data_IF_273725035741
#
_entry.id   IF_273725035741
#
_cell.length_a   1.000
_cell.length_b   1.000
_cell.length_c   1.000
_cell.angle_alpha   90.00
_cell.angle_beta   90.00
_cell.angle_gamma   90.00
#
_symmetry.space_group_name_H-M   'P 1'
#
loop_
_entity.id
_entity.type
_entity.pdbx_description
1 polymer ?
#
# COMPACT_ATOMS: atom_id res chain seq x y z
N UNK A 1 -28.88 -1.01 21.00
CA UNK A 1 -27.83 -1.29 20.13
C UNK A 1 -28.59 -1.72 18.57
N UNK A 2 -27.90 -1.33 17.54
CA UNK A 2 -28.18 -1.51 16.24
C UNK A 2 -27.71 -3.06 16.05
N UNK A 3 -26.58 -3.44 16.64
CA UNK A 3 -26.04 -4.97 16.67
C UNK A 3 -26.93 -5.60 17.75
N UNK A 4 -27.82 -5.87 18.19
CA UNK A 4 -29.14 -6.53 18.70
C UNK A 4 -30.43 -7.07 17.69
N UNK A 5 -30.49 -6.51 17.01
CA UNK A 5 -30.69 -6.67 15.56
C UNK A 5 -30.44 -7.59 14.76
N UNK A 6 -29.28 -7.26 14.40
CA UNK A 6 -28.54 -8.16 13.25
C UNK A 6 -27.72 -9.26 14.53
N UNK A 7 -27.55 -10.61 13.36
CA UNK A 7 -27.00 -11.70 13.53
C UNK A 7 -25.13 -11.15 13.25
N UNK A 8 -24.57 -12.37 13.68
CA UNK A 8 -22.79 -11.98 13.68
C UNK A 8 -22.39 -11.63 12.73
N UNK A 9 -22.85 -12.61 11.28
CA UNK A 9 -22.81 -12.90 10.23
C UNK A 9 -23.02 -11.62 9.59
N UNK A 10 -24.23 -11.01 9.54
CA UNK A 10 -25.16 -10.11 9.87
C UNK A 10 -24.24 -8.55 9.68
N UNK A 11 -23.91 -8.58 10.72
CA UNK A 11 -23.14 -7.30 11.55
C UNK A 11 -21.49 -7.39 10.91
N UNK A 12 -20.78 -8.38 10.68
CA UNK A 12 -19.84 -8.52 10.07
C UNK A 12 -19.72 -7.74 8.53
N UNK A 13 -20.99 -8.19 7.68
CA UNK A 13 -20.94 -7.64 6.84
C UNK A 13 -21.22 -6.05 6.55
N UNK A 14 -22.73 -5.94 7.64
CA UNK A 14 -22.91 -4.36 7.46
C UNK A 14 -21.34 -3.17 8.07
N UNK A 15 -20.59 -3.82 9.29
CA UNK A 15 -19.53 -3.33 9.56
C UNK A 15 -18.45 -2.92 8.47
N UNK A 16 -18.46 -4.01 7.79
CA UNK A 16 -17.53 -4.03 6.37
C UNK A 16 -17.78 -3.07 5.51
N UNK A 17 -19.15 -2.48 5.48
CA UNK A 17 -19.75 -1.65 3.81
C UNK A 17 -18.23 -0.16 3.31
N UNK A 18 -17.74 0.60 4.10
CA UNK A 18 -17.42 1.35 3.92
C UNK A 18 -15.45 0.55 3.22
N UNK A 19 -15.23 -0.84 3.72
CA UNK A 19 -14.25 -0.82 2.93
C UNK A 19 -14.84 -1.90 1.71
N UNK A 20 -15.87 -2.13 1.14
CA UNK A 20 -16.65 -2.77 0.30
C UNK A 20 -16.55 -1.41 -1.09
N UNK A 21 -16.95 -0.34 -0.07
CA UNK A 21 -16.68 1.15 -1.31
C UNK A 21 -15.39 0.86 -1.47
N UNK A 22 -14.40 1.02 -0.64
CA UNK A 22 -13.16 1.35 -0.98
C UNK A 22 -12.32 0.54 -2.10
N UNK A 23 -12.67 -0.94 -1.98
CA UNK A 23 -12.64 -2.03 -3.02
C UNK A 23 -12.90 -1.66 -4.58
N UNK A 24 -14.28 -1.58 -4.37
CA UNK A 24 -14.69 -1.04 -5.48
C UNK A 24 -14.53 0.19 -6.40
N UNK A 25 -13.94 1.54 -5.41
CA UNK A 25 -13.04 2.43 -5.56
C UNK A 25 -11.84 1.97 -6.39
N UNK A 26 -10.77 0.93 -5.55
CA UNK A 26 -9.27 0.68 -6.01
C UNK A 26 -9.82 -0.34 -7.38
N UNK A 27 -10.80 -1.01 -7.85
CA UNK A 27 -10.99 -2.08 -8.79
C UNK A 27 -10.93 -0.99 -10.05
N UNK A 28 -11.80 0.14 -9.63
CA UNK A 28 -12.12 1.18 -10.70
C UNK A 28 -11.11 1.65 -11.32
N UNK A 29 -10.48 2.31 -10.90
CA UNK A 29 -9.23 2.68 -10.98
C UNK A 29 -7.74 1.98 -11.46
N UNK A 30 -8.23 0.76 -11.16
CA UNK A 30 -6.92 -0.27 -11.96
C UNK A 30 -6.33 -1.06 -11.09
N UNK A 31 -4.85 -1.09 -11.42
CA UNK A 31 -4.15 -1.59 -10.84
C UNK A 31 -3.27 -0.14 -10.12
N UNK A 32 -3.98 -0.35 -9.05
CA UNK A 32 -2.99 1.20 -8.28
C UNK A 32 -1.68 0.48 -7.30
N UNK A 33 -0.50 1.66 -7.06
CA UNK A 33 0.65 1.22 -6.89
C UNK A 33 0.11 1.18 -4.94
N UNK A 34 1.46 0.09 -4.82
CA UNK A 34 1.09 0.05 -3.40
C UNK A 34 0.82 1.42 -2.15
N UNK A 35 2.08 2.34 -2.53
CA UNK A 35 1.94 3.58 -1.66
C UNK A 35 0.50 4.48 -1.76
N UNK A 36 -0.44 4.43 -3.04
CA UNK A 36 -1.39 4.45 -3.54
C UNK A 36 -2.69 3.70 -2.50
N UNK A 37 -2.43 2.52 -2.48
CA UNK A 37 -3.36 2.13 -1.86
C UNK A 37 -3.45 1.79 -0.59
N UNK A 38 -2.08 2.32 0.41
CA UNK A 38 -1.38 2.63 1.69
C UNK A 38 -2.15 4.33 1.64
N UNK A 39 -2.25 5.01 0.87
CA UNK A 39 -2.79 6.66 1.08
C UNK A 39 -3.90 6.35 1.09
N UNK A 40 -4.84 5.54 0.33
CA UNK A 40 -6.13 5.48 0.48
C UNK A 40 -6.71 4.52 1.57
N UNK A 41 -6.27 3.47 2.06
CA UNK A 41 -6.74 3.22 3.32
C UNK A 41 -6.48 3.91 4.55
N UNK A 42 -5.44 5.12 4.61
CA UNK A 42 -5.48 5.79 5.88
C UNK A 42 -6.69 7.25 5.49
N UNK A 43 -7.00 7.22 4.12
CA UNK A 43 -8.31 8.45 3.65
C UNK A 43 -9.31 7.99 4.29
N UNK A 44 -9.90 6.42 3.99
CA UNK A 44 -10.92 5.57 4.06
C UNK A 44 -10.84 5.73 5.94
N UNK A 45 -9.82 5.15 7.00
CA UNK A 45 -9.70 5.39 8.59
C UNK A 45 -9.92 6.81 8.62
N UNK A 46 -9.59 7.52 8.02
CA UNK A 46 -9.58 9.07 8.51
C UNK A 46 -10.75 9.60 8.06
N UNK A 47 -11.89 8.95 7.01
CA UNK A 47 -12.87 9.88 7.00
C UNK A 47 -13.99 8.93 7.79
N UNK A 48 -13.94 7.63 8.02
CA UNK A 48 -14.81 6.65 8.82
C UNK A 48 -14.82 7.38 10.44
N UNK A 49 -13.52 7.67 10.63
CA UNK A 49 -13.30 8.23 12.23
C UNK A 49 -13.71 9.71 11.86
N UNK A 50 -13.54 10.54 11.01
CA UNK A 50 -13.91 11.72 10.90
C UNK A 50 -15.48 12.09 10.96
N UNK A 51 -16.23 10.98 10.40
CA UNK A 51 -17.83 11.19 10.48
C UNK A 51 -18.45 11.10 12.07
N UNK A 52 -19.66 12.55 11.64
CA UNK A 52 -20.27 12.61 12.70
C UNK A 52 -22.00 12.47 12.08
N UNK A 53 -22.31 11.52 12.90
CA UNK A 53 -23.89 11.20 12.95
C UNK A 53 -24.56 10.77 14.00
N UNK A 54 -25.74 11.39 14.22
CA UNK A 54 -26.70 11.06 15.70
C UNK A 54 -27.18 9.28 14.84
N UNK A 55 -27.01 8.51 14.15
CA UNK A 55 -27.57 7.61 13.69
C UNK A 55 -26.57 6.42 14.52
N UNK A 56 -27.65 5.27 15.28
CA UNK A 56 -27.08 4.17 16.02
C UNK A 56 -26.08 3.39 15.01
N UNK A 57 -26.49 2.94 14.08
CA UNK A 57 -26.21 2.19 13.19
C UNK A 57 -24.54 2.64 13.16
N UNK A 58 -24.45 4.11 12.24
CA UNK A 58 -23.35 4.45 12.13
C UNK A 58 -22.58 4.88 13.20
N UNK A 59 -22.94 5.21 14.48
CA UNK A 59 -22.08 4.99 15.13
C UNK A 59 -21.36 3.87 16.12
N UNK A 60 -22.23 2.60 15.80
CA UNK A 60 -21.84 1.24 16.06
C UNK A 60 -20.81 0.68 14.95
N UNK A 61 -20.94 1.30 13.42
CA UNK A 61 -20.02 0.86 12.47
C UNK A 61 -18.31 1.68 12.87
N UNK A 62 -18.71 3.05 13.39
CA UNK A 62 -17.53 4.37 13.49
C UNK A 62 -16.47 3.11 14.68
N UNK A 63 -17.37 2.92 15.53
CA UNK A 63 -16.52 2.47 16.93
C UNK A 63 -16.09 1.19 16.81
N UNK A 64 -16.35 0.54 15.87
CA UNK A 64 -15.41 -1.22 15.26
C UNK A 64 -14.36 -1.20 14.47
N UNK A 65 -13.41 -1.26 15.04
CA UNK A 65 -11.88 -0.94 14.95
C UNK A 65 -11.46 -2.08 13.81
N UNK A 66 -12.14 -3.45 13.93
CA UNK A 66 -11.73 -4.68 13.39
C UNK A 66 -11.20 -4.23 11.84
N UNK A 67 -10.11 -4.87 11.60
CA UNK A 67 -9.13 -4.81 9.93
C UNK A 67 -9.93 -5.55 8.88
N UNK A 68 -10.96 -5.46 8.08
CA UNK A 68 -11.67 -6.23 7.50
C UNK A 68 -10.71 -6.68 5.76
N UNK A 69 -9.79 -6.30 6.03
CA UNK A 69 -8.79 -5.50 4.95
C UNK A 69 -8.11 -6.92 4.16
N UNK A 70 -7.96 -8.14 4.58
CA UNK A 70 -7.48 -9.09 3.21
C UNK A 70 -8.64 -9.58 2.34
N UNK A 71 -9.35 -9.83 2.48
CA UNK A 71 -10.40 -10.68 0.94
C UNK A 71 -10.91 -9.52 0.84
N UNK A 72 -11.54 -8.37 1.33
CA UNK A 72 -12.08 -6.94 0.49
C UNK A 72 -11.25 -6.47 -0.70
N UNK A 73 -10.14 -6.22 -0.02
CA UNK A 73 -9.49 -5.47 -0.64
C UNK A 73 -8.83 -6.13 -2.10
N UNK A 74 -9.05 -7.50 -2.81
CA UNK A 74 -9.07 -7.53 -3.59
C UNK A 74 -10.00 -7.77 -4.55
N UNK A 75 -11.23 -7.15 -4.04
CA UNK A 75 -12.56 -7.73 -4.67
C UNK A 75 -12.82 -6.73 -6.01
N UNK A 76 -13.44 -7.61 -6.54
CA UNK A 76 -13.89 -6.70 -8.25
C UNK A 76 -14.95 -6.07 -7.93
N UNK A 77 -14.98 -5.19 -8.30
CA UNK A 77 -16.43 -3.83 -8.77
C UNK A 77 -16.96 -4.55 -8.68
N UNK A 78 -18.01 -5.55 -9.28
CA UNK A 78 -18.92 -6.31 -9.53
C UNK A 78 -19.93 -6.97 -7.93
N UNK A 79 -18.00 -7.44 -7.31
CA UNK A 79 -18.45 -8.65 -6.49
C UNK A 79 -18.64 -7.46 -4.79
N UNK A 80 -17.68 -6.15 -5.06
CA UNK A 80 -18.49 -4.95 -4.04
C UNK A 80 -19.86 -4.37 -4.31
N UNK A 81 -20.28 -4.60 -5.20
CA UNK A 81 -21.98 -4.09 -5.93
C UNK A 81 -22.30 -4.98 -5.06
N UNK A 82 -22.18 -6.08 -5.35
CA UNK A 82 -23.18 -7.32 -5.22
C UNK A 82 -23.23 -7.38 -3.68
N UNK A 83 -22.02 -7.28 -2.56
CA UNK A 83 -21.70 -7.23 -1.15
C UNK A 83 -22.82 -6.46 -0.53
N UNK A 84 -22.33 -4.88 -1.43
CA UNK A 84 -23.41 -3.52 -0.89
C UNK A 84 -24.94 -3.63 -1.11
N UNK A 85 -25.29 -4.09 -2.14
CA UNK A 85 -26.91 -4.56 -2.47
C UNK A 85 -27.28 -5.40 -1.42
N UNK A 86 -26.50 -6.99 -1.26
CA UNK A 86 -26.67 -7.44 0.55
C UNK A 86 -27.06 -6.43 1.49
N UNK A 87 -25.86 -5.86 1.94
CA UNK A 87 -26.03 -4.98 3.18
C UNK A 87 -27.76 -4.16 2.86
N UNK A 88 -27.23 -2.90 1.79
CA UNK A 88 -28.50 -2.63 1.98
C UNK A 88 -29.88 -3.19 2.02
N UNK A 89 -29.99 -3.95 1.76
CA UNK A 89 -31.31 -5.40 2.09
C UNK A 89 -31.80 -5.49 3.10
N UNK A 90 -30.31 -6.33 4.30
CA UNK A 90 -30.29 -6.51 5.18
C UNK A 90 -30.67 -5.21 6.61
N UNK A 91 -30.03 -4.12 5.82
CA UNK A 91 -30.44 -2.71 6.42
C UNK A 91 -32.14 -2.50 6.37
N UNK A 92 -32.02 -2.96 5.08
CA UNK A 92 -33.95 -2.21 4.82
C UNK A 92 -34.48 -2.92 5.79
N UNK A 93 -34.18 -3.93 5.75
CA UNK A 93 -35.46 -5.43 6.07
C UNK A 93 -35.39 -5.29 7.83
N UNK A 94 -34.39 -5.17 8.43
CA UNK A 94 -33.86 -5.45 9.97
C UNK A 94 -34.00 -4.11 10.77
N UNK A 95 -33.38 -3.05 10.19
CA UNK A 95 -33.25 -1.77 10.95
C UNK A 95 -34.36 -0.35 9.88
N UNK A 96 -34.69 -0.62 9.68
CA UNK A 96 -35.61 0.10 8.18
C UNK A 96 -34.55 1.07 7.08
N UNK A 97 -35.84 2.08 6.96
CA UNK A 97 -35.60 2.63 5.64
C UNK A 97 -34.63 4.13 6.26
N UNK A 98 -34.84 4.63 7.47
CA UNK A 98 -34.00 5.60 7.71
C UNK A 98 -32.26 5.17 8.31
N UNK A 99 -32.31 4.25 8.50
CA UNK A 99 -30.83 3.32 8.53
C UNK A 99 -30.74 3.09 7.38
N UNK A 100 -31.16 2.73 6.59
CA UNK A 100 -30.46 2.53 5.14
C UNK A 100 -30.21 3.77 4.58
N UNK A 101 -30.91 4.59 4.33
CA UNK A 101 -30.26 6.42 4.20
C UNK A 101 -28.99 7.10 4.80
N UNK A 102 -29.08 6.47 6.12
CA UNK A 102 -28.10 7.09 6.89
C UNK A 102 -26.75 6.77 6.73
N UNK A 103 -26.88 5.04 5.90
CA UNK A 103 -25.96 3.89 5.48
C UNK A 103 -25.46 4.74 4.49
N UNK A 104 -26.70 5.52 3.24
CA UNK A 104 -26.38 5.41 2.03
C UNK A 104 -25.40 7.10 2.13
N UNK A 105 -26.10 7.65 2.88
CA UNK A 105 -25.34 8.92 3.03
C UNK A 105 -23.90 8.83 3.40
N UNK A 106 -23.72 7.70 4.86
CA UNK A 106 -22.10 7.57 5.16
C UNK A 106 -21.14 6.83 4.22
N UNK A 107 -21.77 5.76 3.57
CA UNK A 107 -20.62 5.61 2.47
C UNK A 107 -20.27 6.14 1.11
N UNK A 108 -21.64 6.96 0.97
CA UNK A 108 -20.71 7.68 -0.34
C UNK A 108 -20.00 8.91 0.24
N UNK A 109 -20.21 9.71 1.48
CA UNK A 109 -19.15 10.72 1.66
C UNK A 109 -17.68 10.37 2.25
N UNK A 110 -17.76 9.19 2.96
CA UNK A 110 -16.55 8.09 2.88
C UNK A 110 -16.20 7.82 1.82
N UNK A 111 -16.85 7.79 0.64
CA UNK A 111 -16.18 7.12 -0.94
C UNK A 111 -15.57 8.28 -1.25
N UNK A 112 -16.66 9.05 -1.61
CA UNK A 112 -15.83 11.03 -1.89
C UNK A 112 -14.81 11.09 -1.54
N UNK A 113 -14.18 10.98 -0.09
CA UNK A 113 -12.95 11.27 0.40
C UNK A 113 -11.91 10.59 0.04
N UNK A 114 -12.34 9.01 0.23
CA UNK A 114 -11.30 8.16 -0.52
C UNK A 114 -11.03 9.02 -1.48
N UNK A 115 -12.14 8.96 -2.76
CA UNK A 115 -11.64 9.36 -4.09
C UNK A 115 -10.90 10.25 -4.18
N UNK A 116 -10.81 11.88 -3.44
CA UNK A 116 -10.62 12.66 -3.20
C UNK A 116 -8.93 12.90 -2.87
N UNK A 117 -8.70 11.99 -2.37
CA UNK A 117 -7.42 11.70 -1.56
C UNK A 117 -5.85 10.99 -2.28
N UNK A 118 -6.73 10.55 -3.68
CA UNK A 118 -5.36 9.75 -4.42
C UNK A 118 -4.91 10.92 -5.73
N UNK A 119 -4.86 12.00 -5.60
CA UNK A 119 -4.16 13.13 -6.21
C UNK A 119 -3.42 14.78 -5.72
N UNK A 120 -3.43 14.80 -4.93
CA UNK A 120 -2.53 15.43 -4.13
C UNK A 120 -0.96 15.45 -3.96
N UNK A 121 -0.50 15.35 -5.36
CA UNK A 121 0.64 15.40 -5.09
C UNK A 121 1.33 15.68 -6.81
N UNK A 122 1.61 16.96 -6.74
CA UNK A 122 2.55 17.60 -7.97
C UNK A 122 1.69 17.73 -9.40
N UNK A 123 1.62 19.56 -9.43
CA UNK A 123 1.05 19.85 -10.87
C UNK A 123 -0.70 20.14 -10.93
N UNK A 124 -0.68 21.19 -10.76
CA UNK A 124 -2.16 21.34 -10.72
C UNK A 124 -2.81 20.59 -12.50
N UNK A 125 -4.53 20.99 -12.21
CA UNK A 125 -5.41 20.75 -13.42
C UNK A 125 -5.81 19.34 -13.38
N UNK A 126 -5.67 18.34 -12.84
CA UNK A 126 -6.45 16.90 -12.87
C UNK A 126 -7.69 16.71 -12.14
N UNK A 127 -8.94 16.73 -12.33
CA UNK A 127 -10.44 16.51 -11.46
C UNK A 127 -10.22 15.64 -10.37
N UNK A 128 -9.99 16.16 -9.02
CA UNK A 128 -9.92 15.30 -7.97
C UNK A 128 -10.43 14.12 -7.72
N UNK A 129 -11.29 13.88 -8.69
CA UNK A 129 -11.58 12.41 -8.69
C UNK A 129 -12.23 12.10 -10.28
N UNK A 130 -11.85 11.11 -10.03
CA UNK A 130 -11.50 10.55 -11.27
C UNK A 130 -12.42 10.15 -12.37
N UNK A 131 -13.04 9.99 -13.15
CA UNK A 131 -13.91 9.62 -14.26
C UNK A 131 -14.90 8.21 -13.65
N UNK A 132 -13.87 7.21 -13.67
CA UNK A 132 -14.06 6.08 -13.24
C UNK A 132 -14.18 5.75 -12.23
N UNK A 133 -13.91 6.62 -11.12
CA UNK A 133 -14.28 6.49 -9.63
C UNK A 133 -15.90 6.81 -9.49
N UNK A 134 -16.15 8.41 -9.94
CA UNK A 134 -17.48 8.88 -10.53
C UNK A 134 -18.34 8.04 -10.78
N UNK A 135 -17.62 6.89 -11.57
CA UNK A 135 -19.16 6.03 -12.36
C UNK A 135 -19.19 4.89 -10.91
N UNK A 136 -18.13 4.41 -10.52
CA UNK A 136 -18.33 3.44 -9.29
C UNK A 136 -19.20 4.17 -8.17
N UNK A 137 -18.66 5.10 -7.95
CA UNK A 137 -19.80 5.68 -6.74
C UNK A 137 -21.12 5.75 -7.47
N UNK A 138 -21.89 6.32 -8.31
CA UNK A 138 -22.66 6.32 -8.90
C UNK A 138 -23.46 5.07 -9.20
N UNK A 139 -22.51 4.03 -9.29
CA UNK A 139 -23.19 2.75 -8.92
C UNK A 139 -23.62 2.40 -7.94
N UNK A 140 -22.62 2.28 -7.07
CA UNK A 140 -23.02 2.01 -5.17
C UNK A 140 -24.43 2.96 -4.91
N UNK A 141 -24.41 4.28 -5.53
CA UNK A 141 -25.45 4.90 -5.16
C UNK A 141 -26.82 4.13 -6.07
N UNK A 142 -26.46 3.47 -6.96
CA UNK A 142 -27.63 3.25 -7.80
C UNK A 142 -28.16 1.46 -7.20
N UNK A 143 -27.17 0.73 -6.75
CA UNK A 143 -27.54 -0.05 -6.00
C UNK A 143 -28.16 0.04 -4.16
N UNK A 144 -27.33 1.17 -3.96
CA UNK A 144 -27.95 1.35 -2.46
C UNK A 144 -29.59 2.25 -2.37
N UNK A 145 -29.54 2.32 -3.47
CA UNK A 145 -31.34 2.92 -4.22
C UNK A 145 -32.17 2.18 -4.14
N UNK A 146 -31.63 1.09 -5.36
CA UNK A 146 -32.04 0.04 -6.21
C UNK A 146 -32.77 -1.90 -5.13
N UNK A 147 -32.03 -1.12 -3.86
CA UNK A 147 -32.47 -2.26 -3.15
C UNK A 147 -34.11 -2.01 -2.50
N UNK A 148 -34.43 -1.02 -2.87
CA UNK A 148 -36.27 -0.37 -2.51
C UNK A 148 -37.05 -1.78 -3.50
N UNK A 149 -36.57 -2.24 -5.11
CA UNK A 149 -36.93 -2.91 -5.87
C UNK A 149 -36.78 -3.96 -6.23
N UNK A 150 -35.19 -4.86 -5.48
CA UNK A 150 -34.51 -6.12 -5.31
C UNK A 150 -35.26 -6.94 -4.38
N UNK A 151 -36.33 -6.51 -3.98
CA UNK A 151 -37.30 -7.44 -2.96
C UNK A 151 -38.43 -7.79 -3.59
N UNK A 152 -38.52 -7.73 -4.79
CA UNK A 152 -39.80 -8.18 -5.83
C UNK A 152 -38.65 -9.48 -7.08
N UNK A 153 -37.53 -10.23 -6.47
CA UNK A 153 -36.92 -10.76 -8.01
C UNK A 153 -36.51 -12.19 -7.00
N UNK A 154 -36.25 -12.50 -5.53
CA UNK A 154 -35.60 -13.52 -5.68
C UNK A 154 -36.58 -14.02 -4.18
N UNK A 155 -37.86 -14.72 -4.53
CA UNK A 155 -38.08 -15.68 -3.75
C UNK A 155 -38.17 -17.02 -4.48
N UNK A 156 -37.24 -17.91 -3.42
CA UNK A 156 -37.07 -19.03 -4.09
C UNK A 156 -38.67 -20.40 -4.27
N UNK A 157 -38.77 -20.48 -5.37
CA UNK A 157 -39.86 -20.94 -6.00
C UNK A 157 -40.16 -21.97 -5.21
N UNK A 158 -40.90 -22.24 -4.23
CA UNK A 158 -42.00 -23.39 -3.17
C UNK A 158 -43.02 -23.80 -4.57
N UNK A 159 -43.11 -25.42 -4.49
CA UNK A 159 -43.96 -25.70 -5.76
C UNK A 159 -45.28 -25.29 -5.79
N UNK A 160 -45.74 -25.32 -6.53
CA UNK A 160 -47.68 -24.92 -6.64
C UNK A 160 -48.11 -26.39 -6.94
N UNK A 161 -48.96 -26.44 -5.86
CA UNK A 161 -50.21 -27.59 -5.51
C UNK A 161 -51.19 -28.09 -6.94
N UNK A 162 -50.68 -29.78 -6.39
CA UNK A 162 -51.83 -30.27 -7.63
C UNK A 162 -53.06 -30.29 -7.95
N UNK A 163 -53.41 -29.88 -8.77
CA UNK A 163 -54.80 -29.84 -9.15
C UNK A 163 -55.38 -31.65 -8.80
N UNK A 164 -56.39 -31.88 -8.00
CA UNK A 164 -57.49 -32.44 -7.99
C UNK A 164 -57.99 -32.58 -9.17
N UNK A 165 -58.40 -33.93 -9.42
CA UNK A 165 -59.07 -34.62 -10.74
C UNK A 165 -60.39 -34.88 -9.76
N UNK A 166 -61.74 -34.84 -10.23
CA UNK A 166 -62.82 -34.92 -10.08
C UNK A 166 -63.29 -36.73 -10.71
N UNK A 167 -63.28 -37.22 -9.99
CA UNK A 167 -63.86 -38.99 -11.10
C UNK A 167 -65.40 -39.13 -10.52
N UNK A 168 -66.44 -39.01 -11.69
CA UNK A 168 -67.32 -40.26 -11.87
C UNK A 168 -67.48 -41.16 -11.49
N UNK A 169 -68.57 -42.07 -10.91
CA UNK A 169 -68.56 -43.23 -10.79
C UNK A 169 -68.64 -44.04 -11.92
N UNK A 170 -68.45 -45.34 -12.45
CA UNK A 170 -69.26 -46.37 -13.06
C UNK A 170 -68.20 -47.72 -12.60
N UNK A 171 -69.06 -48.97 -12.59
CA UNK A 171 -69.00 -50.19 -12.06
C UNK A 171 -68.46 -50.95 -12.80
N UNK A 172 -67.46 -52.27 -12.40
CA UNK A 172 -66.51 -53.07 -13.40
C UNK A 172 -67.09 -54.10 -13.95
N UNK A 173 -65.89 -54.75 -14.68
CA UNK A 173 -65.46 -56.11 -15.08
C UNK A 173 -65.31 -56.38 -16.66
N UNK A 174 -64.31 -57.16 -17.19
CA UNK A 174 -63.15 -57.49 -17.03
C UNK A 174 -62.23 -57.92 -18.01
N UNK A 175 -60.68 -57.77 -17.70
CA UNK A 175 -59.97 -58.80 -17.71
C UNK A 175 -59.33 -58.79 -19.14
N UNK A 176 -58.74 -58.07 -19.93
CA UNK A 176 -58.00 -58.28 -20.87
C UNK A 176 -57.27 -57.04 -21.74
N UNK A 177 -57.34 -56.07 -20.43
CA UNK A 177 -56.18 -55.02 -20.62
C UNK A 177 -55.18 -54.89 -19.41
N UNK A 178 -55.22 -55.49 -18.78
CA UNK A 178 -53.74 -55.19 -17.58
C UNK A 178 -52.49 -55.98 -18.05
N UNK A 179 -52.44 -57.20 -19.20
CA UNK A 179 -51.19 -57.35 -19.47
C UNK A 179 -50.68 -56.64 -20.06
N UNK A 180 -50.76 -56.04 -21.11
CA UNK A 180 -50.43 -55.33 -22.07
C UNK A 180 -49.74 -53.73 -21.41
N UNK A 181 -50.83 -52.92 -20.28
CA UNK A 181 -50.64 -52.04 -19.09
C UNK A 181 -49.21 -52.48 -18.32
N UNK A 182 -49.06 -53.70 -18.18
CA UNK A 182 -48.01 -53.90 -16.83
C UNK A 182 -46.65 -54.16 -18.05
N UNK A 183 -46.98 -54.86 -19.25
CA UNK A 183 -45.82 -55.23 -19.98
C UNK A 183 -45.38 -53.82 -20.71
N UNK A 184 -46.08 -52.85 -20.77
CA UNK A 184 -45.80 -51.43 -21.28
C UNK A 184 -45.33 -50.48 -19.92
N UNK A 185 -45.53 -51.11 -18.55
CA UNK A 185 -44.97 -50.25 -17.73
C UNK A 185 -43.60 -50.62 -17.17
N UNK A 186 -43.90 -52.14 -17.78
CA UNK A 186 -42.34 -52.41 -17.22
C UNK A 186 -41.24 -52.31 -18.41
N UNK A 187 -42.05 -52.26 -19.47
CA UNK A 187 -40.80 -51.19 -20.83
C UNK A 187 -40.33 -50.42 -20.35
N UNK A 188 -41.22 -49.71 -20.01
CA UNK A 188 -40.75 -47.69 -19.34
C UNK A 188 -40.03 -47.86 -18.53
N UNK A 189 -40.15 -48.54 -17.13
CA UNK A 189 -39.67 -48.71 -16.06
C UNK A 189 -38.28 -48.97 -16.49
N UNK A 190 -37.38 -50.14 -17.60
CA UNK A 190 -36.54 -50.60 -17.89
C UNK A 190 -35.82 -49.61 -19.00
N UNK A 191 -36.82 -48.52 -19.24
CA UNK A 191 -36.31 -46.90 -20.40
C UNK A 191 -35.53 -46.11 -19.59
N UNK A 192 -36.31 -46.16 -18.70
CA UNK A 192 -35.99 -45.51 -17.32
C UNK A 192 -35.02 -45.66 -17.08
N UNK A 193 -34.76 -46.25 -16.05
CA UNK A 193 -33.43 -46.77 -15.36
C UNK A 193 -32.40 -47.15 -16.65
N UNK A 194 -32.39 -47.28 -17.85
CA UNK A 194 -31.46 -47.43 -19.11
C UNK A 194 -30.64 -45.71 -18.95
N UNK A 195 -32.00 -45.12 -19.10
CA UNK A 195 -31.86 -43.57 -19.09
C UNK A 195 -30.79 -42.60 -17.87
N UNK A 196 -31.60 -43.24 -16.66
CA UNK A 196 -31.16 -42.77 -15.55
C UNK A 196 -29.61 -43.53 -14.95
N UNK A 197 -29.14 -44.22 -15.92
CA UNK A 197 -27.68 -45.10 -15.94
C UNK A 197 -27.05 -44.42 -17.28
N UNK A 198 -27.41 -43.68 -17.77
CA UNK A 198 -26.70 -43.18 -19.15
C UNK A 198 -26.71 -41.61 -18.27
N UNK A 199 -27.42 -41.35 -18.01
CA UNK A 199 -27.69 -39.58 -17.14
C UNK A 199 -26.66 -39.97 -16.09
N UNK A 200 -26.29 -40.47 -15.01
CA UNK A 200 -25.06 -40.76 -13.94
C UNK A 200 -23.93 -40.79 -14.36
N UNK A 201 -23.67 -41.25 -15.63
CA UNK A 201 -22.45 -41.87 -16.50
C UNK A 201 -21.83 -40.71 -17.52
N UNK A 202 -23.11 -39.83 -17.34
CA UNK A 202 -22.49 -38.48 -18.10
C UNK A 202 -22.32 -37.63 -17.32
N UNK A 203 -23.20 -37.62 -16.07
CA UNK A 203 -22.75 -36.38 -14.81
C UNK A 203 -21.56 -36.71 -14.32
N UNK A 204 -20.87 -37.93 -14.12
CA UNK A 204 -19.45 -38.16 -13.49
C UNK A 204 -18.46 -38.42 -14.99
N UNK A 205 -19.15 -38.14 -15.97
CA UNK A 205 -17.47 -37.56 -16.72
C UNK A 205 -17.75 -35.90 -16.79
N UNK A 206 -18.63 -35.53 -17.19
CA UNK A 206 -18.67 -34.08 -16.47
C UNK A 206 -17.86 -33.48 -15.39
N UNK A 207 -18.40 -34.29 -14.03
CA UNK A 207 -17.30 -33.57 -13.27
C UNK A 207 -16.34 -33.97 -13.06
N UNK A 208 -15.74 -35.08 -13.84
CA UNK A 208 -14.59 -35.15 -14.04
C UNK A 208 -13.43 -34.17 -14.84
N UNK A 209 -14.36 -33.86 -15.80
CA UNK A 209 -14.03 -33.17 -17.21
C UNK A 209 -13.86 -31.46 -16.76
N UNK A 210 -14.62 -31.40 -15.47
CA UNK A 210 -14.44 -29.90 -14.73
C UNK A 210 -13.15 -29.73 -13.52
N UNK A 211 -13.08 -30.95 -12.83
CA UNK A 211 -12.01 -31.19 -11.84
C UNK A 211 -10.88 -31.25 -12.60
N UNK A 212 -10.71 -31.87 -14.03
CA UNK A 212 -9.04 -31.39 -14.90
C UNK A 212 -9.02 -30.36 -15.18
N UNK A 213 -10.66 -29.81 -15.57
CA UNK A 213 -10.37 -28.42 -15.86
C UNK A 213 -10.12 -27.44 -15.48
N UNK A 214 -10.41 -27.30 -13.82
CA UNK A 214 -10.13 -26.23 -12.73
C UNK A 214 -8.71 -26.52 -12.15
N UNK A 215 -8.41 -27.55 -12.09
CA UNK A 215 -6.65 -28.30 -11.51
C UNK A 215 -5.76 -27.74 -12.86
N UNK A 216 -6.09 -27.74 -13.81
CA UNK A 216 -5.43 -26.77 -15.05
C UNK A 216 -5.75 -25.42 -15.15
N UNK A 217 -6.33 -24.62 -14.88
CA UNK A 217 -6.82 -23.64 -14.59
C UNK A 217 -5.34 -23.29 -13.18
N UNK A 218 -5.89 -23.95 -12.25
CA UNK A 218 -5.30 -23.68 -11.37
C UNK A 218 -3.34 -24.30 -11.67
N UNK A 219 -3.07 -24.58 -12.07
CA UNK A 219 -1.46 -24.93 -12.34
C UNK A 219 -0.95 -23.59 -13.50
N UNK A 220 -2.06 -23.41 -14.27
CA UNK A 220 -1.56 -22.36 -15.08
C UNK A 220 -1.62 -21.04 -14.60
N UNK A 221 -2.49 -20.40 -13.44
CA UNK A 221 -2.48 -19.27 -12.36
C UNK A 221 -1.35 -19.60 -11.44
N UNK A 222 -0.82 -20.43 -10.78
CA UNK A 222 0.36 -21.14 -10.49
C UNK A 222 1.48 -20.50 -10.82
N UNK A 223 1.92 -20.96 -11.93
CA UNK A 223 3.08 -20.99 -13.05
C UNK A 223 2.66 -19.22 -13.33
N UNK A 224 1.78 -18.79 -13.72
CA UNK A 224 1.84 -17.48 -14.64
C UNK A 224 2.16 -16.26 -13.11
N UNK A 225 2.08 -17.09 -11.66
CA UNK A 225 2.21 -16.02 -10.73
C UNK A 225 3.82 -16.33 -10.19
N UNK A 226 4.51 -17.12 -10.43
CA UNK A 226 5.86 -17.85 -10.14
C UNK A 226 6.59 -16.89 -10.97
N UNK A 227 6.00 -16.74 -12.26
CA UNK A 227 6.84 -16.03 -13.20
C UNK A 227 7.06 -14.51 -13.28
N UNK A 228 5.75 -13.78 -13.02
CA UNK A 228 5.60 -13.00 -12.07
C UNK A 228 6.30 -12.34 -10.76
N UNK A 229 6.49 -13.54 -10.05
CA UNK A 229 7.32 -13.02 -8.73
C UNK A 229 8.93 -13.31 -9.32
N UNK A 230 9.52 -14.08 -9.82
CA UNK A 230 10.71 -14.29 -10.47
C UNK A 230 11.37 -12.70 -10.97
N UNK A 231 10.61 -12.40 -11.89
CA UNK A 231 10.15 -11.04 -12.39
C UNK A 231 10.28 -10.11 -11.71
N UNK A 232 9.81 -9.60 -11.02
CA UNK A 232 9.49 -8.83 -9.62
C UNK A 232 11.01 -9.12 -8.73
N UNK A 233 10.84 -10.38 -8.39
CA UNK A 233 12.43 -10.30 -7.96
C UNK A 233 13.96 -9.69 -8.60
N UNK A 234 13.73 -10.11 -9.60
CA UNK A 234 14.50 -9.96 -10.56
C UNK A 234 14.61 -8.58 -10.91
N UNK A 235 14.11 -7.52 -10.85
CA UNK A 235 13.79 -5.88 -11.14
C UNK A 235 14.19 -5.41 -9.62
N UNK A 236 13.95 -6.01 -8.40
CA UNK A 236 13.87 -5.25 -7.49
C UNK A 236 15.85 -5.62 -7.02
N UNK A 237 15.74 -6.43 -7.50
CA UNK A 237 17.66 -7.26 -7.47
C UNK A 237 18.10 -6.14 -7.67
N UNK A 238 17.71 -5.87 -9.16
CA UNK A 238 18.84 -4.79 -10.01
C UNK A 238 18.53 -3.49 -9.34
N UNK A 239 17.25 -2.65 -9.31
CA UNK A 239 17.18 -1.45 -8.50
C UNK A 239 18.11 -1.81 -6.93
N UNK A 240 17.69 -2.84 -6.43
CA UNK A 240 19.10 -2.57 -4.85
C UNK A 240 20.70 -2.49 -5.49
N UNK A 241 20.72 -2.84 -6.51
CA UNK A 241 22.48 -2.80 -7.29
C UNK A 241 22.63 -1.67 -7.27
N UNK A 242 21.89 -1.13 -7.94
CA UNK A 242 21.85 0.12 -8.94
C UNK A 242 21.78 1.07 -8.16
N UNK A 243 21.07 1.10 -6.69
CA UNK A 243 20.91 2.08 -5.58
C UNK A 243 21.81 1.73 -4.64
N UNK A 244 22.85 0.64 -4.16
CA UNK A 244 24.05 0.45 -3.85
C UNK A 244 24.96 0.83 -4.31
N UNK A 245 25.14 1.09 -5.61
CA UNK A 245 26.48 1.91 -6.81
C UNK A 245 26.26 3.04 -6.87
N UNK A 246 25.34 4.05 -6.69
CA UNK A 246 24.55 5.12 -6.84
C UNK A 246 25.23 5.26 -4.89
N UNK A 247 24.66 5.29 -4.15
CA UNK A 247 25.20 5.10 -2.57
C UNK A 247 26.83 5.24 -2.41
N UNK A 248 27.75 4.08 -3.15
CA UNK A 248 28.84 3.59 -3.06
C UNK A 248 29.69 5.17 -3.68
N UNK A 249 29.28 5.45 -4.64
CA UNK A 249 29.48 6.57 -5.60
C UNK A 249 29.27 7.89 -5.21
N UNK A 250 28.37 8.22 -4.35
CA UNK A 250 28.25 9.68 -3.30
C UNK A 250 29.13 9.27 -2.52
N UNK A 251 29.31 8.21 -1.62
CA UNK A 251 30.06 7.96 -0.62
C UNK A 251 32.00 8.34 -0.86
N UNK A 252 31.92 8.48 -2.32
CA UNK A 252 33.27 7.96 -2.71
C UNK A 252 33.76 9.56 -2.88
N UNK A 253 32.89 10.38 -3.47
CA UNK A 253 32.85 11.91 -3.87
C UNK A 253 32.70 12.84 -2.62
N UNK A 254 32.58 12.00 -1.53
CA UNK A 254 32.01 12.82 -0.41
C UNK A 254 33.17 12.72 0.65
N UNK A 255 34.47 11.48 0.36
CA UNK A 255 35.32 11.36 1.03
C UNK A 255 36.61 12.07 0.03
N UNK A 256 36.44 12.05 -1.08
CA UNK A 256 37.47 12.78 -1.81
C UNK A 256 37.28 14.26 -1.45
N UNK A 257 36.04 14.83 -1.80
CA UNK A 257 35.74 16.49 -0.93
C UNK A 257 36.58 16.63 0.32
N UNK A 258 36.24 15.83 1.35
CA UNK A 258 36.74 15.94 2.73
C UNK A 258 38.18 15.88 2.67
N UNK A 259 38.67 14.82 2.02
CA UNK A 259 40.62 14.92 2.15
C UNK A 259 40.89 15.96 1.58
N UNK A 260 40.07 16.17 0.29
CA UNK A 260 40.29 18.29 -0.41
C UNK A 260 40.14 18.90 0.79
N UNK A 261 39.37 18.64 1.61
CA UNK A 261 39.15 20.15 2.44
C UNK A 261 40.51 20.00 3.44
N UNK A 262 40.48 18.61 4.05
CA UNK A 262 41.81 18.61 4.66
C UNK A 262 43.00 18.87 4.48
N UNK A 263 43.33 18.39 3.10
CA UNK A 263 44.54 19.23 2.56
C UNK A 263 44.52 20.61 2.22
N UNK A 264 43.42 21.27 1.86
CA UNK A 264 43.40 23.04 1.97
C UNK A 264 43.73 23.35 3.57
N UNK A 265 43.10 22.68 4.36
CA UNK A 265 43.66 23.55 5.42
C UNK A 265 44.54 23.06 6.28
N UNK A 266 45.22 21.90 6.06
CA UNK A 266 46.42 21.81 5.92
C UNK A 266 47.73 22.84 5.46
N UNK A 267 47.42 22.63 4.21
CA UNK A 267 48.27 23.63 3.27
C UNK A 267 48.51 25.35 3.29
N UNK A 268 46.75 25.55 4.64
CA UNK A 268 46.47 27.10 4.64
C UNK A 268 47.53 27.37 6.46
N UNK A 269 47.57 26.01 6.84
CA UNK A 269 47.87 26.09 8.29
C UNK A 269 49.58 25.98 8.26
N UNK A 270 50.18 26.08 6.93
CA UNK A 270 51.59 26.01 6.76
C UNK A 270 51.92 27.03 6.15
N UNK A 271 51.31 27.92 5.99
CA UNK A 271 51.40 29.53 5.12
C UNK A 271 52.61 30.68 6.03
N UNK A 272 53.75 30.71 4.92
CA UNK A 272 54.33 31.33 5.52
C UNK A 272 54.15 32.51 6.37
N UNK A 273 54.15 32.90 7.90
CA UNK A 273 54.03 34.28 8.09
C UNK A 273 54.42 35.08 8.26
N UNK A 274 55.60 34.98 7.49
CA UNK A 274 56.68 35.88 7.74
C UNK A 274 57.46 36.22 6.16
N UNK A 275 57.10 37.06 5.78
CA UNK A 275 57.24 36.70 3.48
C UNK A 275 58.25 37.76 3.59
N UNK A 276 58.57 38.73 4.64
CA UNK A 276 59.52 39.97 4.54
C UNK A 276 60.43 40.19 5.51
N UNK A 277 61.87 40.11 5.05
CA UNK A 277 62.89 39.88 6.40
C UNK A 277 64.01 41.34 5.75
N UNK A 278 63.71 41.69 7.42
CA UNK A 278 64.73 43.05 7.28
C UNK A 278 66.20 42.64 7.29
N UNK A 279 66.89 41.38 7.96
CA UNK A 279 68.17 41.09 7.94
C UNK A 279 68.23 39.89 8.17
N UNK A 280 69.31 39.30 8.01
CA UNK A 280 69.84 37.90 8.84
C UNK A 280 70.82 37.74 9.61
N UNK A 281 70.48 37.44 10.76
CA UNK A 281 71.49 37.11 11.91
C UNK A 281 72.02 35.68 12.45
N UNK A 282 73.48 35.99 12.06
CA UNK A 282 74.08 34.98 12.83
C UNK A 282 74.44 34.70 14.24
N UNK A 283 73.44 33.45 14.91
CA UNK A 283 73.86 33.75 16.89
C UNK A 283 74.80 33.35 16.69
N UNK A 284 75.71 34.82 17.91
CA UNK A 284 76.85 34.73 18.67
C UNK A 284 76.86 33.77 19.84
N UNK A 285 78.40 33.40 20.79
CA UNK A 285 78.02 32.79 21.98
C UNK A 285 77.22 34.14 22.70
N UNK A 286 76.72 33.49 24.12
CA UNK A 286 75.97 34.97 24.79
C UNK A 286 74.66 35.27 24.25
N UNK A 287 74.44 35.30 23.44
CA UNK A 287 72.87 35.65 22.37
C UNK A 287 72.05 35.21 22.94
N UNK A 288 70.58 36.32 23.02
CA UNK A 288 69.37 35.08 23.25
C UNK A 288 68.57 36.11 22.48
N UNK A 289 67.57 35.63 22.28
CA UNK A 289 65.96 35.89 21.29
C UNK A 289 65.56 37.51 21.63
N UNK A 290 65.77 37.70 23.02
CA UNK A 290 65.34 38.85 23.68
C UNK A 290 66.31 40.25 23.27
N UNK A 291 67.49 39.76 23.40
CA UNK A 291 68.28 40.75 22.64
C UNK A 291 68.60 40.50 21.34
N UNK A 292 68.26 39.88 20.55
CA UNK A 292 68.68 39.74 18.77
C UNK A 292 67.14 40.93 18.64
N UNK A 293 66.70 40.47 19.21
CA UNK A 293 64.44 41.41 19.23
C UNK A 293 65.22 42.88 19.18
N UNK A 294 65.92 42.91 20.35
CA UNK A 294 66.20 44.26 20.68
C UNK A 294 66.94 45.07 20.02
N UNK A 295 68.34 44.44 19.45
CA UNK A 295 69.18 45.03 18.62
C UNK A 295 68.46 45.21 17.40
N UNK A 296 67.31 44.48 16.63
CA UNK A 296 66.70 45.00 15.65
C UNK A 296 65.20 46.18 15.32
N UNK A 297 64.40 45.48 16.60
CA UNK A 297 63.28 46.13 16.95
C UNK A 297 63.56 47.31 17.94
N UNK A 298 64.20 47.35 18.44
CA UNK A 298 64.52 48.29 20.00
C UNK A 298 64.11 48.03 20.98
N UNK A 299 63.49 46.63 21.37
CA UNK A 299 62.91 46.39 22.29
C UNK A 299 62.69 45.35 22.04
N UNK A 300 62.97 44.37 23.34
CA UNK A 300 63.01 42.68 24.09
C UNK A 300 61.78 42.03 23.58
N UNK A 301 60.21 42.61 23.73
CA UNK A 301 58.79 42.31 23.36
C UNK A 301 58.74 41.14 22.38
N UNK A 302 59.37 41.64 21.08
CA UNK A 302 59.09 41.14 19.74
C UNK A 302 60.16 39.73 19.36
N UNK A 303 60.79 39.13 20.45
CA UNK A 303 61.52 38.08 20.41
C UNK A 303 60.83 36.59 19.83
N UNK A 304 59.16 36.68 20.32
CA UNK A 304 58.41 35.47 19.76
C UNK A 304 58.11 36.05 18.11
N UNK A 305 58.38 37.00 17.79
CA UNK A 305 58.18 36.63 16.30
C UNK A 305 59.37 36.37 15.37
N UNK A 306 60.85 36.87 15.93
CA UNK A 306 61.94 36.19 15.32
C UNK A 306 61.86 34.44 15.67
N UNK A 307 61.31 34.36 16.84
CA UNK A 307 60.94 32.57 17.06
C UNK A 307 60.45 31.73 15.88
N UNK A 308 59.08 32.32 15.66
CA UNK A 308 57.72 32.14 15.13
C UNK A 308 58.37 32.14 13.36
N UNK A 309 59.15 32.78 13.19
CA UNK A 309 59.75 32.91 11.62
C UNK A 309 61.04 32.52 11.51
N UNK A 310 61.71 31.61 12.47
CA UNK A 310 63.01 30.66 12.44
C UNK A 310 62.57 29.25 13.00
N UNK A 311 61.15 29.04 13.32
CA UNK A 311 60.70 27.95 13.75
C UNK A 311 61.58 26.47 13.51
N UNK A 312 61.65 26.42 12.37
CA UNK A 312 62.27 24.91 11.38
C UNK A 312 63.93 25.36 12.17
N UNK A 313 64.57 26.19 12.31
CA UNK A 313 66.17 26.69 12.59
C UNK A 313 66.46 26.27 13.91
N UNK A 314 65.40 27.24 14.68
CA UNK A 314 65.05 27.03 16.28
C UNK A 314 64.74 25.59 16.96
N UNK A 315 63.57 24.67 16.53
CA UNK A 315 63.37 23.93 16.76
C UNK A 315 62.22 24.11 17.97
N UNK A 316 61.31 23.10 18.47
CA UNK A 316 60.36 23.10 19.28
C UNK A 316 60.43 24.01 20.46
N UNK A 317 61.74 24.14 20.97
CA UNK A 317 62.73 25.04 22.37
C UNK A 317 62.83 26.59 21.62
N UNK A 318 61.82 27.50 21.84
CA UNK A 318 62.26 29.02 21.61
C UNK A 318 63.94 29.08 22.39
N UNK A 319 64.14 28.73 23.79
CA UNK A 319 65.10 28.92 24.78
C UNK A 319 66.02 28.19 24.79
N UNK A 320 66.43 27.95 23.62
CA UNK A 320 67.76 27.27 22.82
C UNK A 320 67.73 27.22 21.75
N UNK A 321 68.74 28.46 21.38
CA UNK A 321 69.46 28.86 20.27
C UNK A 321 70.99 28.55 20.53
N UNK A 322 71.87 28.10 19.16
CA UNK A 322 72.94 27.46 19.20
C UNK A 322 74.01 28.53 18.15
N UNK A 323 74.98 28.85 18.68
CA UNK A 323 75.99 29.87 18.04
C UNK A 323 76.19 29.33 16.83
N UNK A 324 76.14 30.07 15.45
CA UNK A 324 76.21 29.43 14.28
C UNK A 324 75.22 29.72 13.42
N UNK A 325 74.19 29.58 14.39
CA UNK A 325 73.19 29.90 13.15
C UNK A 325 72.48 30.51 12.81
N UNK A 326 71.78 30.85 11.96
CA UNK A 326 71.30 32.08 11.00
C UNK A 326 69.97 31.86 11.04
N UNK A 327 69.58 33.08 11.98
CA UNK A 327 67.82 33.40 12.01
C UNK A 327 67.58 34.79 11.31
N UNK A 328 66.79 34.43 10.35
CA UNK A 328 66.08 35.50 9.33
C UNK A 328 65.14 36.58 10.13
N UNK A 329 65.09 37.93 10.37
CA UNK A 329 64.32 39.06 11.53
C UNK A 329 63.76 39.25 10.13
N UNK A 330 62.39 38.73 10.60
CA UNK A 330 60.91 39.57 10.16
C UNK A 330 60.59 40.89 9.66
N UNK A 331 60.01 42.00 9.33
CA UNK A 331 59.76 42.95 9.00
C UNK A 331 58.26 42.95 9.99
N UNK A 332 57.82 43.81 11.34
CA UNK A 332 56.85 43.58 12.36
C UNK A 332 55.82 44.36 11.57
#
# INVERSE_FOLDING_TARGET
MSKEKLTASEWELVKNAPFWVNAALSAADGKVSFFTRRREGKALDKAISGYKSSNPLIKDIIADESDASKEIADASQADAERALGRIASIVQEKLGADDLDALRDFLLKVGHSVASSSKESGTGTAKAVSEKESEALAGIERVLKGTSAYATAHTPAKPSPAAKPQSSSAKPAPAKRDDEAKAKQEAEAKAREEAAKKQTEARERLEKARADAEAKAEAKKKEEARERLEKARAEAEERQSEAKAKAEAEAAKAREEAARKEAAAKAAASAPKYTQFIAEHTVQPGDNLSFISERYYGTQANFRIIYEANRDVIGDNMNIIRPGQVLKIPKL
#
